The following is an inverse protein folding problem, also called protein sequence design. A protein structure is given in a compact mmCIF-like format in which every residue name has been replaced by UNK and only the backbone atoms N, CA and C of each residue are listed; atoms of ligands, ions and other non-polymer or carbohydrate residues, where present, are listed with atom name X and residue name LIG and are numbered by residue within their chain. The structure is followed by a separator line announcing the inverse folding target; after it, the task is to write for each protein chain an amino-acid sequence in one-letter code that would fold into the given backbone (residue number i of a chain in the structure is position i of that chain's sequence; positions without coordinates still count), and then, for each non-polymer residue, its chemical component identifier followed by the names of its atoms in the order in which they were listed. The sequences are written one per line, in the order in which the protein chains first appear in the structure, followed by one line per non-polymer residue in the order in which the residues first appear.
data_IF_311558879194
#
_entry.id   IF_311558879194
#
_cell.length_a   1.000
_cell.length_b   1.000
_cell.length_c   1.000
_cell.angle_alpha   90.00
_cell.angle_beta   90.00
_cell.angle_gamma   90.00
#
_symmetry.space_group_name_H-M   'P 1'
#
loop_
_entity.id
_entity.type
_entity.pdbx_description
1 polymer ?
#
# COMPACT_ATOMS: atom_id res chain seq x y z
N UNK A 1 -1.47 -13.97 -15.30
CA UNK A 1 -0.60 -14.93 -14.59
C UNK A 1 -1.03 -15.35 -12.65
N UNK A 2 -1.70 -14.25 -12.17
CA UNK A 2 -2.60 -14.58 -10.52
C UNK A 2 -4.22 -15.57 -11.25
N UNK A 3 -4.46 -15.15 -12.47
CA UNK A 3 -5.71 -15.68 -12.22
C UNK A 3 -5.39 -17.23 -12.95
N UNK A 4 -4.28 -17.26 -13.82
CA UNK A 4 -3.64 -18.54 -14.24
C UNK A 4 -3.41 -19.43 -13.27
N UNK A 5 -2.57 -19.21 -12.17
CA UNK A 5 -2.14 -19.54 -10.92
C UNK A 5 -3.49 -19.99 -10.18
N UNK A 6 -4.88 -19.68 -10.67
CA UNK A 6 -6.35 -20.35 -9.29
C UNK A 6 -6.52 -19.25 -8.57
N UNK A 7 -5.94 -17.79 -8.35
CA UNK A 7 -5.77 -16.84 -7.41
C UNK A 7 -6.65 -16.02 -8.11
N UNK A 8 -8.10 -15.86 -7.34
CA UNK A 8 -8.75 -14.91 -7.44
C UNK A 8 -8.75 -13.52 -7.22
N UNK A 9 -8.60 -12.10 -8.11
CA UNK A 9 -8.18 -11.14 -7.80
C UNK A 9 -9.23 -9.89 -7.95
N UNK A 10 -9.39 -8.76 -7.28
CA UNK A 10 -10.12 -7.49 -7.25
C UNK A 10 -9.05 -6.61 -7.08
N UNK A 11 -8.85 -5.92 -8.31
CA UNK A 11 -8.24 -4.88 -8.98
C UNK A 11 -8.78 -3.48 -8.57
N UNK A 12 -7.99 -2.45 -7.71
CA UNK A 12 -8.36 -1.42 -7.39
C UNK A 12 -6.87 -0.41 -7.99
N UNK A 13 -7.60 0.53 -9.10
CA UNK A 13 -6.25 1.12 -9.91
C UNK A 13 -6.24 2.88 -9.67
N UNK A 14 -7.48 3.22 -9.09
CA UNK A 14 -7.93 4.41 -8.76
C UNK A 14 -7.33 5.43 -7.81
N UNK A 15 -5.55 4.57 -7.63
CA UNK A 15 -4.44 5.10 -6.42
C UNK A 15 -4.19 7.02 -7.12
N UNK A 16 -4.00 7.99 -6.59
CA UNK A 16 -3.68 9.22 -6.31
C UNK A 16 -2.41 9.44 -5.97
N UNK A 17 -1.61 10.17 -6.63
CA UNK A 17 -0.63 11.05 -6.06
C UNK A 17 -0.70 11.17 -4.67
N UNK A 18 0.80 11.02 -4.05
CA UNK A 18 0.27 11.59 -2.85
C UNK A 18 -0.34 10.59 -1.40
N UNK A 19 -1.05 10.40 -2.38
CA UNK A 19 -1.55 9.23 -1.00
C UNK A 19 -2.36 9.64 -0.20
N UNK A 20 -3.59 10.78 -0.85
CA UNK A 20 -4.60 11.25 -0.35
C UNK A 20 -5.50 10.17 0.90
N UNK A 21 -5.67 10.41 1.98
CA UNK A 21 -6.04 9.13 2.62
C UNK A 21 -7.55 8.56 2.44
N UNK A 22 -8.44 9.38 2.01
CA UNK A 22 -9.42 9.37 1.16
C UNK A 22 -9.56 8.12 0.38
N UNK A 23 -8.03 8.31 -0.78
CA UNK A 23 -7.77 7.15 -1.65
C UNK A 23 -8.09 6.15 -1.01
N UNK A 24 -7.32 5.99 0.32
CA UNK A 24 -6.84 4.27 0.64
C UNK A 24 -8.42 3.57 1.74
N UNK A 25 -9.37 4.78 1.79
CA UNK A 25 -10.62 4.20 2.26
C UNK A 25 -11.48 3.77 0.86
N UNK A 26 -11.09 4.12 -0.01
CA UNK A 26 -12.17 3.88 -1.11
C UNK A 26 -11.40 2.49 -1.81
N UNK A 27 -10.50 2.32 -1.46
CA UNK A 27 -9.99 0.81 -1.88
C UNK A 27 -10.26 -0.12 -0.92
N UNK A 28 -10.13 0.39 0.66
CA UNK A 28 -10.75 -0.62 1.68
C UNK A 28 -11.76 -1.19 1.44
N UNK A 29 -12.94 0.27 1.57
CA UNK A 29 -14.70 -0.01 1.27
C UNK A 29 -14.72 -1.34 0.05
N UNK A 30 -14.29 -1.02 -1.16
CA UNK A 30 -14.13 -1.70 -2.38
C UNK A 30 -13.69 -3.37 -1.82
N UNK A 31 -12.86 -3.21 -1.13
CA UNK A 31 -11.90 -5.18 -0.71
C UNK A 31 -13.19 -5.10 0.12
N UNK A 32 -13.43 -4.84 1.05
CA UNK A 32 -14.43 -5.13 2.36
C UNK A 32 -15.50 -6.68 2.07
N UNK A 33 -15.64 -6.63 1.09
CA UNK A 33 -16.69 -8.07 0.66
C UNK A 33 -15.97 -8.87 0.04
N UNK A 34 -15.01 -8.65 -0.63
CA UNK A 34 -13.64 -9.46 -0.78
C UNK A 34 -13.13 -10.37 -0.23
N UNK A 35 -12.95 -9.81 0.92
CA UNK A 35 -12.01 -10.60 1.92
C UNK A 35 -10.55 -11.18 2.00
N UNK A 36 -9.90 -10.34 1.08
CA UNK A 36 -8.16 -10.43 0.68
C UNK A 36 -7.54 -11.04 1.54
N UNK A 37 -7.27 -12.63 1.74
CA UNK A 37 -5.94 -13.34 2.19
C UNK A 37 -4.87 -12.06 2.04
N UNK A 38 -4.21 -11.09 0.76
CA UNK A 38 -2.97 -10.72 0.90
C UNK A 38 -3.48 -9.50 0.51
N UNK A 39 -2.29 -8.53 0.18
CA UNK A 39 -2.51 -7.26 -0.97
C UNK A 39 -1.51 -7.09 -1.63
N UNK A 40 -1.20 -6.62 -2.95
CA UNK A 40 -0.44 -6.72 -3.91
C UNK A 40 -0.46 -5.37 -4.35
N UNK A 41 1.03 -4.64 -4.19
CA UNK A 41 0.60 -3.10 -4.63
C UNK A 41 1.74 -3.22 -5.87
N UNK A 42 1.54 -2.65 -7.01
CA UNK A 42 2.16 -2.78 -8.36
C UNK A 42 2.11 -1.19 -8.74
N UNK A 43 3.22 -0.07 -8.85
CA UNK A 43 3.55 1.13 -9.08
C UNK A 43 5.10 1.01 -8.71
N UNK A 44 4.66 2.83 -8.98
CA UNK A 44 5.70 4.00 -7.90
C UNK A 44 5.14 3.84 -6.04
N UNK A 45 5.95 4.51 -4.94
CA UNK A 45 5.89 4.32 -3.95
C UNK A 45 4.72 4.88 -3.41
N UNK A 46 3.59 5.45 -4.08
CA UNK A 46 2.16 6.19 -4.38
C UNK A 46 1.12 4.79 -3.54
N UNK A 47 1.48 3.99 -4.95
CA UNK A 47 1.06 2.81 -4.92
C UNK A 47 1.79 1.57 -3.79
N UNK A 48 2.49 1.72 -3.95
CA UNK A 48 2.80 0.79 -2.81
C UNK A 48 2.33 1.34 -0.75
N UNK A 49 2.41 2.36 -0.60
CA UNK A 49 1.78 3.36 0.47
C UNK A 49 0.55 2.72 0.63
N UNK A 50 -0.36 3.20 -0.86
CA UNK A 50 -1.46 2.90 -0.37
C UNK A 50 -1.90 1.37 -0.25
N UNK A 51 -0.41 0.15 -0.75
CA UNK A 51 -1.15 -0.55 -0.62
C UNK A 51 -0.61 -1.47 1.41
N UNK A 52 -0.08 -1.06 1.52
CA UNK A 52 0.38 -0.84 2.50
C UNK A 52 -0.39 -0.18 3.98
N UNK A 53 -1.18 0.74 3.25
CA UNK A 53 -2.56 1.20 4.27
C UNK A 53 -3.69 0.67 4.29
N UNK A 54 -4.00 -0.63 3.06
CA UNK A 54 -5.11 -0.90 2.82
C UNK A 54 -4.81 -2.11 3.48
N UNK A 55 -3.94 -2.24 3.70
CA UNK A 55 -3.64 -4.23 4.47
C UNK A 55 -4.11 -3.81 6.18
N UNK A 56 -3.48 -2.87 6.31
CA UNK A 56 -3.32 -2.25 7.78
C UNK A 56 -5.05 -2.32 8.21
N UNK A 57 -5.65 -1.46 6.97
CA UNK A 57 -7.18 -1.62 7.83
C UNK A 57 -8.00 -2.64 7.36
N UNK A 58 -7.78 -3.28 6.56
CA UNK A 58 -8.17 -4.36 6.20
C UNK A 58 -8.28 -5.47 7.41
N UNK A 59 -6.78 -5.63 8.37
CA UNK A 59 -6.82 -6.21 9.18
C UNK A 59 -7.28 -5.75 10.42
N UNK A 60 -7.22 -4.38 10.65
CA UNK A 60 -7.65 -4.08 11.91
C UNK A 60 -9.02 -2.72 11.82
N UNK A 61 -9.41 -2.57 10.97
CA UNK A 61 -10.27 -1.38 10.88
C UNK A 61 -9.57 0.06 11.30
N UNK A 62 -10.83 0.57 11.52
CA UNK A 62 -10.58 2.04 12.25
C UNK A 62 -9.97 2.78 10.93
N UNK A 63 -9.41 4.20 11.30
CA UNK A 63 -9.18 5.44 9.87
C UNK A 63 -7.75 4.96 10.13
N UNK A 64 -6.81 5.74 9.17
CA UNK A 64 -5.39 5.84 9.33
C UNK A 64 -5.40 6.94 9.72
N UNK A 65 -6.03 7.77 10.90
CA UNK A 65 -5.28 8.68 12.10
C UNK A 65 -5.36 7.81 13.09
N UNK A 66 -5.96 7.18 13.26
CA UNK A 66 -5.53 6.31 14.10
C UNK A 66 -4.31 5.32 14.65
N UNK A 67 -3.62 5.39 13.48
CA UNK A 67 -2.43 5.10 13.47
C UNK A 67 -1.39 5.77 13.04
N UNK A 68 -1.57 7.17 13.20
CA UNK A 68 -0.27 7.86 12.54
C UNK A 68 0.52 8.17 13.55
N UNK A 69 1.89 7.79 13.11
CA UNK A 69 3.28 8.28 14.11
C UNK A 69 4.00 6.62 13.88
N UNK A 70 4.63 6.31 14.79
CA UNK A 70 5.49 5.38 14.77
C UNK A 70 4.78 4.17 16.37
N UNK A 71 4.83 2.91 16.07
CA UNK A 71 4.69 1.77 16.80
C UNK A 71 3.26 1.95 17.18
N UNK A 72 2.27 2.61 16.52
CA UNK A 72 0.98 2.45 16.29
C UNK A 72 0.18 1.30 16.00
N UNK A 73 0.65 0.42 15.15
CA UNK A 73 -0.23 -0.49 14.79
C UNK A 73 0.12 -2.04 15.31
N UNK A 74 -1.14 -2.38 15.66
CA UNK A 74 -1.21 -3.54 17.21
C UNK A 74 -1.13 -4.63 17.07
N UNK A 75 -0.87 -4.98 15.88
CA UNK A 75 -0.37 -6.88 15.34
C UNK A 75 -0.34 -6.62 14.19
N UNK A 76 0.26 -8.21 13.37
CA UNK A 76 0.44 -7.89 11.85
C UNK A 76 -0.57 -7.88 11.47
N UNK A 77 -0.42 -7.21 9.92
CA UNK A 77 -1.34 -6.73 9.15
C UNK A 77 -1.50 -7.91 8.22
N UNK A 78 -2.91 -7.75 7.10
CA UNK A 78 -2.85 -8.56 5.75
C UNK A 78 -1.17 -8.25 4.92
N UNK A 79 -0.44 -9.70 4.57
CA UNK A 79 0.56 -9.40 3.74
C UNK A 79 0.65 -8.84 2.82
N UNK A 80 1.35 -8.22 2.65
CA UNK A 80 1.81 -7.35 1.21
C UNK A 80 2.86 -8.03 0.43
N UNK A 81 2.97 -7.98 -1.00
CA UNK A 81 3.82 -8.21 -1.93
C UNK A 81 4.27 -6.43 -2.60
N UNK A 82 5.24 -6.56 -2.70
CA UNK A 82 5.83 -5.01 -3.12
C UNK A 82 6.25 -5.28 -4.78
N UNK A 83 5.21 -4.51 -5.98
CA UNK A 83 6.34 -4.97 -7.36
C UNK A 83 6.27 -3.45 -7.78
N UNK A 84 7.70 -2.85 -7.45
CA UNK A 84 7.71 -1.68 -8.00
C UNK A 84 7.85 -1.20 -9.26
N UNK A 85 7.42 -0.13 -9.79
CA UNK A 85 7.68 0.00 -11.11
C UNK A 85 8.27 1.21 -11.38
N UNK A 86 9.10 1.98 -10.36
CA UNK A 86 10.22 2.75 -10.72
C UNK A 86 11.21 2.85 -9.33
N UNK A 87 12.41 3.16 -10.43
CA UNK A 87 13.50 3.06 -9.18
C UNK A 87 13.99 4.32 -8.23
N UNK A 88 13.22 4.75 -7.25
CA UNK A 88 13.18 6.07 -6.51
C UNK A 88 12.85 5.83 -4.99
N UNK A 89 11.74 5.09 -5.10
CA UNK A 89 10.98 5.96 -3.36
C UNK A 89 12.06 4.66 -2.32
N UNK A 90 12.03 3.53 -2.62
CA UNK A 90 12.43 2.35 -1.94
C UNK A 90 11.39 1.73 -0.87
N UNK A 91 9.92 2.24 -1.05
CA UNK A 91 8.89 1.92 -0.28
C UNK A 91 8.34 0.54 -0.14
N UNK A 92 8.86 -0.37 -1.36
CA UNK A 92 9.01 -2.02 -1.19
C UNK A 92 9.80 -2.27 -0.25
N UNK A 93 10.86 -1.71 0.36
CA UNK A 93 11.57 -2.66 1.54
C UNK A 93 11.29 -2.02 2.83
N UNK A 94 10.64 -0.25 3.07
CA UNK A 94 10.77 0.48 3.93
C UNK A 94 9.41 -0.20 4.69
N UNK A 95 9.50 -0.26 6.24
CA UNK A 95 8.25 -0.26 6.93
C UNK A 95 7.43 1.23 7.29
N UNK A 96 8.00 1.92 6.17
CA UNK A 96 7.00 3.19 6.43
C UNK A 96 5.96 3.09 5.49
N UNK A 97 4.41 3.80 5.47
CA UNK A 97 3.46 4.24 4.72
C UNK A 97 3.35 6.10 4.86
N UNK A 98 3.75 6.50 3.93
CA UNK A 98 3.04 8.14 3.63
C UNK A 98 2.41 8.54 3.22
N UNK A 99 1.30 9.54 3.86
CA UNK A 99 0.18 9.70 3.56
C UNK A 99 -0.46 11.25 3.52
N UNK A 100 -1.31 11.65 2.69
CA UNK A 100 -1.43 13.34 2.33
C UNK A 100 -2.65 12.87 3.72
N UNK A 101 -2.93 14.13 4.35
CA UNK A 101 -4.39 13.96 5.24
C UNK A 101 -4.27 15.30 5.21
N UNK A 102 -6.09 15.70 4.50
CA UNK A 102 -6.16 17.06 4.13
C UNK A 102 -6.48 17.77 5.35
N UNK A 103 -6.83 17.29 6.87
CA UNK A 103 -7.12 18.18 7.96
C UNK A 103 -5.74 18.79 8.43
N UNK A 104 -4.67 17.85 8.11
CA UNK A 104 -3.42 18.45 8.28
C UNK A 104 -2.33 18.85 7.12
N UNK A 105 -1.37 20.19 7.45
CA UNK A 105 -0.55 20.54 6.45
C UNK A 105 0.33 20.00 5.67
N UNK A 106 0.57 18.96 6.49
CA UNK A 106 2.25 17.76 6.22
C UNK A 106 1.37 16.59 5.71
N UNK A 107 2.11 15.80 5.27
CA UNK A 107 2.33 14.78 4.90
C UNK A 107 2.52 13.85 6.17
N UNK A 108 1.67 13.02 6.46
CA UNK A 108 1.81 12.29 7.81
C UNK A 108 2.25 10.10 7.35
N UNK A 109 3.39 9.91 8.37
CA UNK A 109 3.83 8.87 8.16
C UNK A 109 3.17 7.78 9.41
N UNK A 110 3.23 6.44 8.96
CA UNK A 110 2.85 5.68 9.48
C UNK A 110 3.72 4.36 9.88
N UNK A 111 4.63 4.28 10.26
CA UNK A 111 5.84 3.63 10.75
C UNK A 111 5.59 1.88 11.89
N UNK A 112 5.73 1.17 10.99
CA UNK A 112 5.86 -0.39 12.20
C UNK A 112 6.19 -1.17 11.25
N UNK A 113 7.13 -2.37 11.95
CA UNK A 113 7.42 -3.16 11.22
C UNK A 113 6.54 -3.98 10.90
N UNK A 114 5.32 -4.15 11.35
CA UNK A 114 4.07 -4.93 10.12
C UNK A 114 3.87 -4.13 9.34
N UNK A 115 4.29 -2.95 8.73
CA UNK A 115 3.97 -2.44 7.21
C UNK A 115 5.09 -3.08 6.25
N UNK A 116 6.15 -3.92 6.92
CA UNK A 116 7.43 -4.47 5.69
C UNK A 116 6.84 -5.25 4.92
N UNK A 117 6.98 -4.96 3.49
CA UNK A 117 6.04 -6.21 2.60
C UNK A 117 6.67 -7.41 2.83
N UNK A 118 6.31 -9.14 2.33
CA UNK A 118 6.66 -9.83 3.02
C UNK A 118 7.62 -10.45 1.73
N UNK A 119 7.05 -9.91 0.33
CA UNK A 119 8.06 -10.19 -0.61
C UNK A 119 8.15 -9.04 -1.45
N UNK A 120 9.32 -8.24 -1.66
CA UNK A 120 9.84 -7.37 -2.94
C UNK A 120 9.94 -8.03 -4.53
N UNK A 121 8.85 -7.86 -5.18
CA UNK A 121 9.98 -8.31 -6.37
C UNK A 121 9.73 -6.94 -7.55
N UNK A 122 11.00 -6.89 -7.27
CA UNK A 122 11.84 -5.96 -8.41
C UNK A 122 12.51 -6.41 -9.84
N UNK A 123 11.58 -6.52 -10.68
CA UNK A 123 11.23 -6.36 -12.32
C UNK A 123 12.17 -5.32 -12.85
N UNK A 124 12.99 -5.25 -13.37
CA UNK A 124 13.96 -3.89 -13.99
C UNK A 124 12.85 -3.46 -15.59
N UNK A 125 12.74 -5.13 -16.01
CA UNK A 125 11.57 -4.55 -17.19
C UNK A 125 10.51 -3.67 -16.81
N UNK A 126 9.82 -3.98 -15.61
CA UNK A 126 8.60 -2.65 -15.05
C UNK A 126 9.29 -1.48 -15.27
N UNK A 127 10.46 -1.16 -14.69
CA UNK A 127 10.77 0.44 -14.56
C UNK A 127 10.73 0.88 -16.15
N UNK A 128 10.95 0.11 -17.46
CA UNK A 128 11.67 0.64 -18.81
C UNK A 128 10.48 1.72 -18.87
N UNK A 129 9.35 2.18 -18.34
CA UNK A 129 8.34 3.26 -18.89
C UNK A 129 8.45 4.41 -17.47
N UNK A 130 9.43 4.19 -16.44
CA UNK A 130 9.65 5.10 -15.65
C UNK A 130 9.89 6.75 -16.57
N UNK A 131 9.00 7.72 -15.94
CA UNK A 131 9.79 8.97 -16.52
C UNK A 131 11.45 9.28 -16.31
N UNK A 132 11.71 9.90 -17.24
CA UNK A 132 12.55 10.38 -16.97
C UNK A 132 12.83 11.34 -15.34
N UNK A 133 13.90 11.39 -14.33
CA UNK A 133 14.51 12.24 -13.36
C UNK A 133 14.76 13.24 -13.70
#
# INVERSE_FOLDING_TARGET
ALEAAGIVVLVHDRTLPDVPQDTVAVCVEAARGFEPDMVIGIGGGSCLDVAKCASLLLAHGGALADYYGEFKVPAPVLPVIAVPTTAGTGSEVTPVAVVSDPDRILKVGISSPYLIAAAAICDPELTLSCPPG
#
